data_IF_873138517493
#
_entry.id   IF_873138517493
#
_cell.length_a   1.000
_cell.length_b   1.000
_cell.length_c   1.000
_cell.angle_alpha   90.00
_cell.angle_beta   90.00
_cell.angle_gamma   90.00
#
_symmetry.space_group_name_H-M   'P 1'
#
loop_
_entity.id
_entity.type
_entity.pdbx_description
1 polymer ?
#
# COMPACT_ATOMS: atom_id res chain seq x y z
N UNK A 1 8.92 13.90 22.79
CA UNK A 1 10.28 13.10 22.97
C UNK A 1 9.95 13.08 21.65
N UNK A 2 11.88 14.05 21.10
CA UNK A 2 12.49 13.80 19.98
C UNK A 2 12.89 12.46 19.89
N UNK A 3 12.31 11.19 18.99
CA UNK A 3 13.03 10.60 18.58
C UNK A 3 13.92 10.41 17.67
N UNK A 4 15.50 10.44 18.44
CA UNK A 4 16.21 10.48 17.82
C UNK A 4 16.63 9.23 16.82
N UNK A 5 16.01 9.79 15.58
CA UNK A 5 16.13 8.98 14.34
C UNK A 5 17.56 9.43 14.26
N UNK A 6 18.83 9.09 14.85
CA UNK A 6 20.10 9.17 15.10
C UNK A 6 20.00 9.36 13.03
N UNK A 7 21.13 9.52 12.41
CA UNK A 7 22.03 9.67 11.34
C UNK A 7 22.60 8.29 11.26
N UNK A 8 21.87 7.32 11.04
CA UNK A 8 21.82 5.50 10.66
C UNK A 8 22.38 6.44 8.89
N UNK A 9 23.75 6.49 8.99
CA UNK A 9 23.96 6.48 7.67
C UNK A 9 24.00 5.22 7.11
N UNK A 10 22.79 4.91 6.57
CA UNK A 10 22.35 3.12 6.28
C UNK A 10 22.76 3.36 4.65
N UNK A 11 23.71 2.58 4.60
CA UNK A 11 24.36 2.25 3.25
C UNK A 11 23.03 1.83 2.52
N UNK A 12 22.85 2.58 0.77
CA UNK A 12 21.92 1.66 0.25
C UNK A 12 21.69 0.64 -0.04
N UNK A 13 20.19 -0.17 0.08
CA UNK A 13 19.77 -1.84 0.14
C UNK A 13 20.20 -2.01 -1.10
N UNK A 14 20.22 -1.05 -1.71
CA UNK A 14 20.24 -1.25 -3.34
C UNK A 14 21.15 -0.71 -4.35
N UNK A 15 21.71 -1.15 -5.20
CA UNK A 15 22.84 -0.75 -6.27
C UNK A 15 22.49 0.36 -6.88
N UNK A 16 21.15 0.38 -7.55
CA UNK A 16 20.49 1.39 -8.50
C UNK A 16 19.73 2.26 -8.77
N UNK A 17 19.86 3.47 -8.08
CA UNK A 17 18.77 4.21 -8.07
C UNK A 17 17.58 3.76 -9.11
N UNK A 18 17.70 3.68 -10.42
CA UNK A 18 16.79 4.29 -11.36
C UNK A 18 15.92 2.83 -11.37
N UNK A 19 16.35 1.56 -11.05
CA UNK A 19 15.17 0.60 -10.35
C UNK A 19 14.66 0.98 -9.69
N UNK A 20 14.64 1.63 -8.66
CA UNK A 20 13.88 2.21 -7.26
C UNK A 20 13.16 2.73 -7.54
N UNK A 21 13.33 4.05 -8.61
CA UNK A 21 12.31 4.85 -9.29
C UNK A 21 11.38 4.03 -10.37
N UNK A 22 11.78 3.31 -11.44
CA UNK A 22 10.98 2.32 -11.86
C UNK A 22 10.13 1.66 -11.21
N UNK A 23 10.20 0.99 -10.34
CA UNK A 23 9.58 0.33 -9.32
C UNK A 23 8.67 0.89 -8.72
N UNK A 24 8.78 2.41 -8.03
CA UNK A 24 7.81 2.85 -7.38
C UNK A 24 7.13 3.93 -8.48
N UNK A 25 7.37 4.31 -9.84
CA UNK A 25 6.32 4.44 -11.01
C UNK A 25 5.52 3.40 -11.26
N UNK A 26 5.80 1.80 -11.31
CA UNK A 26 4.83 0.97 -11.39
C UNK A 26 3.90 1.03 -10.28
N UNK A 27 4.61 1.38 -9.05
CA UNK A 27 3.43 1.24 -7.99
C UNK A 27 2.35 2.27 -7.80
N UNK A 28 2.90 3.39 -8.37
CA UNK A 28 1.85 4.40 -8.57
C UNK A 28 1.08 4.31 -9.67
N UNK A 29 1.56 3.44 -11.24
CA UNK A 29 0.44 3.30 -12.14
C UNK A 29 -0.24 2.33 -11.59
N UNK A 30 0.01 1.41 -10.74
CA UNK A 30 -0.85 -0.07 -10.31
C UNK A 30 -1.97 0.74 -9.71
N UNK A 31 -1.91 1.64 -8.94
CA UNK A 31 -2.83 2.61 -7.78
C UNK A 31 -3.66 3.45 -8.29
N UNK A 32 -2.91 4.16 -9.40
CA UNK A 32 -3.51 5.48 -9.76
C UNK A 32 -3.48 5.62 -11.21
N UNK A 33 -3.54 4.79 -12.15
CA UNK A 33 -3.50 4.89 -13.53
C UNK A 33 -4.81 3.52 -13.62
N UNK A 34 -5.68 4.35 -14.79
CA UNK A 34 -6.83 3.22 -15.71
C UNK A 34 -6.53 1.74 -15.82
N UNK A 35 -6.65 0.43 -15.15
CA UNK A 35 -6.40 -0.64 -15.48
C UNK A 35 -5.60 -0.71 -14.55
N UNK A 36 -5.08 -0.01 -13.62
CA UNK A 36 -4.56 -0.73 -11.98
C UNK A 36 -5.16 -1.68 -11.67
N UNK A 37 -4.29 -2.47 -11.03
CA UNK A 37 -4.90 -3.22 -9.88
C UNK A 37 -5.86 -2.70 -8.66
N UNK A 38 -5.57 -1.53 -7.89
CA UNK A 38 -5.90 -0.92 -7.30
C UNK A 38 -6.59 0.20 -7.29
N UNK A 39 -6.54 0.81 -8.41
CA UNK A 39 -7.17 2.14 -9.17
C UNK A 39 -8.28 2.15 -7.98
N UNK A 40 -9.25 1.15 -8.23
CA UNK A 40 -11.00 1.32 -7.35
C UNK A 40 -10.49 1.93 -5.90
N UNK A 41 -9.02 1.92 -5.60
CA UNK A 41 -9.32 2.88 -4.12
C UNK A 41 -7.73 3.46 -3.97
N UNK A 42 -7.67 4.29 -5.28
CA UNK A 42 -6.80 5.97 -4.87
C UNK A 42 -7.42 6.60 -4.62
N UNK A 43 -6.47 7.54 -3.99
CA UNK A 43 -7.26 8.69 -2.81
C UNK A 43 -7.00 10.05 -3.54
N UNK A 44 -8.19 10.36 -4.02
CA UNK A 44 -8.40 11.60 -5.33
C UNK A 44 -7.72 12.92 -4.68
N UNK A 45 -7.27 13.13 -3.34
CA UNK A 45 -6.66 14.22 -3.07
C UNK A 45 -5.26 14.69 -3.11
N UNK A 46 -4.46 14.85 -4.30
CA UNK A 46 -3.11 15.22 -4.62
C UNK A 46 -2.36 15.01 -3.46
N UNK A 47 -2.53 15.48 -2.35
CA UNK A 47 -1.62 15.89 -1.41
C UNK A 47 -1.46 14.23 -0.48
N UNK A 48 -2.34 13.52 -0.88
CA UNK A 48 -2.97 12.06 -0.18
C UNK A 48 -2.22 11.09 -0.85
N UNK A 49 -1.91 10.69 -2.44
CA UNK A 49 -1.70 10.24 -3.63
C UNK A 49 -0.52 9.11 -2.52
N UNK A 50 -1.12 7.69 -2.94
CA UNK A 50 -0.33 6.97 -2.43
C UNK A 50 0.04 5.95 -3.97
N UNK A 51 1.67 5.28 -3.58
CA UNK A 51 2.09 4.46 -4.49
C UNK A 51 1.69 2.71 -3.83
N UNK A 52 1.16 2.06 -4.34
CA UNK A 52 0.74 0.84 -3.76
C UNK A 52 1.07 -0.58 -5.29
N UNK A 53 0.80 -2.01 -4.33
CA UNK A 53 0.82 -2.95 -5.17
C UNK A 53 0.35 -4.12 -4.27
N UNK A 54 -0.66 -4.69 -5.26
CA UNK A 54 -1.73 -5.88 -4.66
C UNK A 54 -0.75 -6.64 -4.72
N UNK A 55 -0.97 -7.78 -4.10
CA UNK A 55 -0.73 -9.61 -3.62
C UNK A 55 -1.61 -10.39 -3.63
N UNK A 56 -1.56 -11.51 -3.70
CA UNK A 56 -1.94 -12.95 -3.21
C UNK A 56 -1.39 -13.84 -3.49
N UNK A 57 -1.57 -14.22 -1.92
CA UNK A 57 -0.50 -15.78 -1.38
C UNK A 57 -0.98 -17.32 -1.58
N UNK A 58 -1.05 -17.84 -2.53
CA UNK A 58 -1.77 -19.04 -2.42
C UNK A 58 -1.37 -19.95 -1.71
N UNK A 59 -2.65 -20.37 -0.97
CA UNK A 59 -2.85 -21.79 -0.08
C UNK A 59 -3.06 -22.50 -0.49
N UNK A 60 -4.01 -23.01 -1.53
CA UNK A 60 -3.95 -24.32 -2.13
C UNK A 60 -3.60 -24.56 -3.39
N UNK A 61 -3.54 -25.37 -3.51
CA UNK A 61 -2.61 -25.62 -4.77
C UNK A 61 -3.96 -26.40 -6.03
N UNK A 62 -4.23 -25.72 -6.96
CA UNK A 62 -5.13 -25.70 -8.32
C UNK A 62 -4.65 -27.23 -9.08
N UNK A 63 -5.55 -27.60 -9.38
CA UNK A 63 -4.91 -29.29 -10.86
C UNK A 63 -5.46 -27.90 -11.63
N UNK A 64 -5.17 -28.31 -12.70
CA UNK A 64 -5.25 -28.02 -14.06
C UNK A 64 -6.54 -27.88 -14.59
N UNK A 65 -7.57 -28.74 -14.54
CA UNK A 65 -8.81 -28.61 -14.65
C UNK A 65 -9.32 -27.02 -13.60
N UNK A 66 -9.35 -27.13 -12.60
CA UNK A 66 -9.48 -25.98 -11.66
C UNK A 66 -8.78 -24.65 -12.12
N UNK A 67 -7.94 -24.70 -12.95
CA UNK A 67 -7.21 -23.54 -13.73
C UNK A 67 -7.57 -23.12 -14.91
N UNK A 68 -7.89 -23.85 -15.56
CA UNK A 68 -9.07 -23.94 -16.94
C UNK A 68 -10.09 -23.07 -16.59
N UNK A 69 -10.99 -23.75 -15.40
CA UNK A 69 -12.28 -23.64 -15.39
C UNK A 69 -12.02 -21.90 -14.48
N UNK A 70 -10.99 -21.18 -14.00
CA UNK A 70 -11.21 -19.81 -13.54
C UNK A 70 -11.88 -19.68 -12.02
N UNK A 71 -11.52 -20.54 -11.77
CA UNK A 71 -12.64 -20.63 -10.00
C UNK A 71 -12.21 -19.77 -9.28
N UNK A 72 -13.11 -19.09 -9.20
CA UNK A 72 -13.46 -17.47 -8.30
C UNK A 72 -13.05 -18.39 -7.14
N UNK A 73 -12.12 -16.72 -6.43
CA UNK A 73 -11.66 -17.09 -4.98
C UNK A 73 -12.95 -16.96 -3.64
N UNK A 74 -14.38 -16.21 -4.26
CA UNK A 74 -15.29 -16.12 -3.03
C UNK A 74 -16.34 -17.62 -3.61
N UNK A 75 -16.22 -18.45 -4.52
CA UNK A 75 -16.55 -19.46 -4.62
C UNK A 75 -15.85 -20.58 -3.98
N UNK A 76 -14.67 -20.64 -3.60
CA UNK A 76 -13.94 -21.43 -2.35
C UNK A 76 -14.62 -21.69 -0.82
N UNK A 77 -14.27 -22.48 -0.15
CA UNK A 77 -14.54 -22.62 1.28
C UNK A 77 -13.49 -21.53 1.97
N UNK A 78 -13.64 -20.60 2.94
CA UNK A 78 -13.17 -19.69 3.72
C UNK A 78 -11.57 -20.31 3.43
N UNK A 79 -11.36 -20.90 4.23
CA UNK A 79 -10.29 -21.89 4.93
C UNK A 79 -9.39 -22.15 3.30
N UNK A 80 -10.12 -21.95 2.13
CA UNK A 80 -9.04 -22.64 0.81
C UNK A 80 -8.79 -21.31 0.17
N UNK A 81 -9.15 -19.98 0.62
CA UNK A 81 -8.72 -19.02 -0.25
C UNK A 81 -7.70 -18.76 0.27
N UNK A 82 -6.64 -17.76 -0.96
CA UNK A 82 -5.74 -17.24 -0.88
C UNK A 82 -5.88 -16.23 0.05
N UNK A 83 -4.22 -15.74 0.58
CA UNK A 83 -4.47 -14.64 1.31
C UNK A 83 -4.41 -13.46 0.38
N UNK A 84 -5.34 -12.38 1.20
CA UNK A 84 -5.15 -11.05 -0.02
C UNK A 84 -3.90 -10.07 1.11
N UNK A 85 -2.70 -9.69 0.00
CA UNK A 85 -1.66 -8.84 0.27
C UNK A 85 -1.91 -7.50 -0.29
N UNK A 86 -1.85 -6.25 0.38
CA UNK A 86 -1.56 -5.20 -0.18
C UNK A 86 -0.17 -4.25 0.67
N UNK A 87 0.67 -4.02 -0.21
CA UNK A 87 1.88 -3.10 0.38
C UNK A 87 1.93 -1.36 -0.45
N UNK A 88 2.49 -0.71 0.55
CA UNK A 88 1.88 0.70 -0.39
C UNK A 88 3.19 1.70 0.55
N UNK A 89 3.41 2.89 0.07
CA UNK A 89 3.70 3.97 0.95
C UNK A 89 2.98 4.94 0.35
N UNK A 90 3.22 6.20 1.22
CA UNK A 90 2.75 7.38 0.77
C UNK A 90 3.42 9.04 1.74
N UNK A 91 3.14 9.68 1.82
CA UNK A 91 2.63 10.50 -0.20
C UNK A 91 3.63 9.80 -1.21
N UNK A 92 3.30 9.65 -2.06
CA UNK A 92 4.01 8.96 -3.42
C UNK A 92 5.61 10.38 -3.62
N UNK A 93 4.67 11.44 -3.65
CA UNK A 93 6.22 12.54 -3.83
C UNK A 93 6.98 12.53 -3.01
N UNK A 94 7.12 12.57 -1.95
CA UNK A 94 7.40 12.56 -0.20
C UNK A 94 7.27 11.31 0.40
N UNK A 95 7.66 10.46 0.32
CA UNK A 95 7.15 9.58 1.43
C UNK A 95 7.54 8.79 2.77
N UNK A 96 6.74 8.89 3.62
CA UNK A 96 6.68 9.33 5.16
C UNK A 96 6.06 7.92 6.09
N UNK A 97 5.34 7.54 5.33
CA UNK A 97 4.84 6.07 5.51
C UNK A 97 4.85 5.03 4.32
N UNK A 98 5.03 3.87 5.05
CA UNK A 98 4.91 2.37 4.72
C UNK A 98 3.94 1.71 5.01
N UNK A 99 2.75 0.61 4.36
CA UNK A 99 2.26 0.27 4.91
C UNK A 99 1.90 -1.03 4.07
N UNK A 100 2.15 -2.03 4.86
CA UNK A 100 1.59 -3.47 4.32
C UNK A 100 0.41 -3.70 5.13
N UNK A 101 -0.72 -4.43 3.97
CA UNK A 101 -2.00 -5.05 5.27
C UNK A 101 -1.89 -6.70 4.68
N UNK A 102 -2.46 -7.40 5.23
CA UNK A 102 -2.65 -8.99 4.92
C UNK A 102 -3.76 -9.51 5.65
N UNK A 103 -4.97 -9.85 4.77
CA UNK A 103 -5.96 -10.48 5.25
C UNK A 103 -5.98 -11.69 4.92
N UNK A 104 -6.24 -12.60 6.10
CA UNK A 104 -5.90 -14.14 5.78
C UNK A 104 -7.02 -15.04 5.03
N UNK A 105 -7.19 -15.72 4.16
CA UNK A 105 -8.55 -16.06 3.24
C UNK A 105 -8.96 -14.99 2.60
N UNK A 106 -8.74 -13.39 2.56
CA UNK A 106 -9.01 -12.45 1.72
C UNK A 106 -9.35 -12.46 0.19
N UNK A 107 -9.22 -14.07 0.08
CA UNK A 107 -8.57 -14.04 -1.72
C UNK A 107 -8.26 -12.95 -2.75
N UNK A 108 -8.13 -11.71 -2.91
CA UNK A 108 -7.93 -10.81 -3.74
C UNK A 108 -7.54 -9.67 -2.79
N UNK A 109 -6.27 -9.21 -2.93
CA UNK A 109 -5.62 -8.03 -2.28
C UNK A 109 -5.98 -7.11 -2.44
N UNK A 110 -6.75 -6.49 -4.37
CA UNK A 110 -7.54 -5.51 -4.72
C UNK A 110 -8.89 -5.56 -3.92
N UNK A 111 -9.32 -6.47 -3.41
CA UNK A 111 -10.99 -6.34 -3.00
C UNK A 111 -10.77 -6.85 -1.59
N UNK A 112 -9.88 -7.11 -1.06
CA UNK A 112 -10.11 -7.23 0.65
C UNK A 112 -8.89 -6.33 1.45
N UNK A 113 -7.59 -6.40 0.60
CA UNK A 113 -6.61 -5.78 1.49
C UNK A 113 -6.32 -4.06 1.53
N UNK A 114 -6.45 -3.86 -0.44
CA UNK A 114 -6.13 -2.14 -0.60
C UNK A 114 -7.18 -1.40 -0.17
N UNK A 115 -8.87 -2.10 0.04
CA UNK A 115 -9.78 -0.82 0.49
C UNK A 115 -9.32 -0.54 2.18
N UNK A 116 -8.83 -1.68 2.98
CA UNK A 116 -8.54 -1.32 4.36
C UNK A 116 -7.20 -0.42 4.40
N UNK A 117 -5.82 -0.72 3.95
CA UNK A 117 -4.95 0.07 3.34
C UNK A 117 -5.36 1.65 3.16
N UNK A 118 -5.82 1.93 2.15
CA UNK A 118 -6.57 3.03 1.48
C UNK A 118 -6.80 3.95 3.11
N UNK A 119 -7.90 3.81 3.50
CA UNK A 119 -8.41 4.15 4.84
C UNK A 119 -7.91 4.25 6.45
N UNK A 120 -6.16 3.60 5.92
CA UNK A 120 -5.44 3.84 7.23
C UNK A 120 -4.29 4.84 6.77
N UNK A 121 -4.00 4.88 5.12
CA UNK A 121 -3.30 6.01 4.74
C UNK A 121 -4.16 7.34 4.66
N UNK A 122 -5.39 7.27 4.61
CA UNK A 122 -5.84 9.05 4.50
C UNK A 122 -5.66 9.41 5.98
N UNK A 123 -5.93 8.51 7.04
CA UNK A 123 -6.21 8.78 8.16
C UNK A 123 -5.02 9.40 8.66
N UNK A 124 -4.13 8.29 8.19
CA UNK A 124 -2.80 8.54 9.09
C UNK A 124 -1.76 9.96 8.37
N UNK A 125 -2.27 10.57 7.08
CA UNK A 125 -1.85 11.66 6.21
C UNK A 125 -2.67 12.64 6.77
N UNK A 126 -4.02 12.85 7.10
CA UNK A 126 -4.92 13.37 7.52
C UNK A 126 -3.92 13.87 8.93
N UNK A 127 -3.79 13.45 10.07
CA UNK A 127 -3.64 13.33 11.34
C UNK A 127 -2.12 13.88 11.29
N UNK A 128 -1.26 13.52 10.43
CA UNK A 128 0.41 14.21 10.29
C UNK A 128 0.07 15.42 10.27
N UNK A 129 -0.87 16.09 8.63
CA UNK A 129 -1.43 17.16 8.49
C UNK A 129 -1.93 18.49 9.44
N UNK A 130 -2.81 17.40 10.20
CA UNK A 130 -3.14 18.37 11.43
C UNK A 130 -1.87 18.77 12.98
N UNK A 131 -1.46 17.71 12.85
CA UNK A 131 0.00 17.60 13.69
C UNK A 131 0.52 19.01 13.36
N UNK A 132 1.56 18.94 12.23
CA UNK A 132 2.05 19.77 11.44
C UNK A 132 1.67 21.33 11.26
N UNK A 133 0.30 21.34 11.13
CA UNK A 133 0.02 22.54 11.79
C UNK A 133 -0.36 23.35 12.75
N UNK A 134 -0.37 22.31 14.08
CA UNK A 134 -0.46 22.76 15.33
C UNK A 134 0.77 23.22 15.74
N UNK A 135 1.91 22.50 15.29
CA UNK A 135 3.08 22.83 15.36
C UNK A 135 3.49 24.37 14.76
N UNK A 136 3.05 24.58 13.33
CA UNK A 136 3.64 25.87 13.43
C UNK A 136 2.62 26.40 13.95
N UNK A 137 1.26 26.60 14.39
CA UNK A 137 0.82 28.25 15.15
C UNK A 137 0.98 27.93 16.37
N UNK A 138 1.77 27.09 17.01
CA UNK A 138 2.96 27.20 18.19
C UNK A 138 4.29 27.93 18.32
N UNK A 139 4.62 27.68 17.33
CA UNK A 139 6.02 28.17 16.74
C UNK A 139 6.00 29.59 16.41
N UNK A 140 4.89 30.08 16.01
CA UNK A 140 4.41 31.95 15.13
C UNK A 140 4.44 32.16 16.91
N UNK A 141 3.87 31.91 17.75
CA UNK A 141 3.34 32.36 19.26
C UNK A 141 4.29 32.67 20.13
N UNK A 142 5.62 32.20 19.62
CA UNK A 142 6.84 32.35 20.59
C UNK A 142 7.78 32.97 19.85
#
# INVERSE_FOLDING_TARGET
>A
TDLLISNFNLKPLFKNQEHINLIKDAMFSSSNEPGGTSYRHRLEDPRYTFAGKTGSSQIKRFTEAQREAEVKQESLPYKDRDHALFVAFAPYKNPQYAISVLVEHGGSGGKAAAPIAKKVIKKVLERHELRRNINNQIGENV
#
